data_IF_918887221269
#
_entry.id   IF_918887221269
#
_cell.length_a   1.000
_cell.length_b   1.000
_cell.length_c   1.000
_cell.angle_alpha   90.00
_cell.angle_beta   90.00
_cell.angle_gamma   90.00
#
_symmetry.space_group_name_H-M   'P 1'
#
loop_
_entity.id
_entity.type
_entity.pdbx_description
1 polymer ?
#
# COMPACT_ATOMS: atom_id res chain seq x y z
N UNK A 1 4.93 -20.49 15.10
CA UNK A 1 3.89 -21.61 13.84
C UNK A 1 4.64 -21.26 12.70
N UNK A 2 4.54 -22.07 11.98
CA UNK A 2 5.11 -21.98 10.62
C UNK A 2 3.92 -21.64 9.56
N UNK A 3 4.32 -20.70 8.62
CA UNK A 3 3.33 -19.91 8.56
C UNK A 3 3.07 -21.45 6.81
N UNK A 4 2.28 -22.39 6.91
CA UNK A 4 1.55 -23.80 6.42
C UNK A 4 1.30 -22.77 5.51
N UNK A 5 1.41 -23.04 4.45
CA UNK A 5 0.54 -23.22 3.09
C UNK A 5 -0.99 -23.33 2.98
N UNK A 6 -1.77 -22.42 3.49
CA UNK A 6 -3.04 -22.74 3.75
C UNK A 6 -3.93 -23.50 2.15
N UNK A 7 -3.31 -24.59 2.01
CA UNK A 7 -3.97 -25.65 1.16
C UNK A 7 -3.24 -25.28 -0.29
N UNK A 8 -3.02 -23.96 -0.68
CA UNK A 8 -2.56 -23.35 -1.95
C UNK A 8 -0.90 -24.30 -2.57
N UNK A 9 -0.81 -24.14 -3.68
CA UNK A 9 0.56 -24.16 -4.04
C UNK A 9 1.53 -23.20 -4.11
N UNK A 10 2.21 -23.58 -3.04
CA UNK A 10 3.12 -22.32 -2.98
C UNK A 10 4.22 -22.25 -4.58
N UNK A 11 4.49 -20.93 -4.74
CA UNK A 11 4.93 -20.87 -6.11
C UNK A 11 6.96 -20.77 -5.59
N UNK A 12 7.88 -21.07 -6.74
CA UNK A 12 8.88 -21.49 -6.63
C UNK A 12 9.77 -20.42 -5.54
N UNK A 13 9.58 -19.40 -5.50
CA UNK A 13 10.37 -18.40 -4.64
C UNK A 13 10.01 -18.86 -3.51
N UNK A 14 8.52 -18.50 -3.15
CA UNK A 14 7.86 -19.10 -1.54
C UNK A 14 8.31 -20.48 -1.04
N UNK A 15 8.62 -21.91 -1.83
CA UNK A 15 8.96 -23.01 -1.66
C UNK A 15 10.07 -23.00 -1.13
N UNK A 16 11.23 -21.96 -1.99
CA UNK A 16 12.55 -21.90 -1.60
C UNK A 16 13.13 -21.17 -0.49
N UNK A 17 12.11 -19.92 -0.13
CA UNK A 17 12.07 -19.29 1.34
C UNK A 17 11.95 -19.98 1.95
N UNK A 18 10.48 -20.74 2.61
CA UNK A 18 10.85 -21.74 3.31
C UNK A 18 11.30 -22.66 3.84
N UNK A 19 12.72 -22.85 2.85
CA UNK A 19 13.86 -24.02 3.11
C UNK A 19 15.12 -23.13 4.72
N UNK A 20 14.62 -21.76 4.63
CA UNK A 20 15.25 -20.55 5.69
C UNK A 20 13.96 -21.04 6.53
N UNK A 21 14.74 -21.52 7.99
CA UNK A 21 13.63 -21.21 9.10
C UNK A 21 13.62 -19.57 9.57
N UNK A 22 12.28 -19.46 9.92
CA UNK A 22 11.91 -18.03 10.68
C UNK A 22 12.91 -17.77 11.38
N UNK A 23 13.63 -16.74 11.79
CA UNK A 23 14.74 -16.34 12.43
C UNK A 23 13.99 -15.62 13.95
N UNK A 24 14.81 -15.77 14.90
CA UNK A 24 13.84 -15.08 15.66
C UNK A 24 14.34 -13.62 15.85
N UNK A 25 13.20 -12.90 16.25
CA UNK A 25 13.17 -11.03 16.30
C UNK A 25 14.09 -10.95 17.21
N UNK A 26 14.97 -9.82 17.26
CA UNK A 26 15.41 -9.44 18.27
C UNK A 26 14.47 -8.66 19.47
N UNK A 27 15.52 -8.87 20.46
CA UNK A 27 14.59 -8.16 21.52
C UNK A 27 14.20 -6.94 21.77
N UNK A 28 14.74 -5.73 21.13
CA UNK A 28 14.24 -4.38 20.15
C UNK A 28 12.69 -4.16 19.61
N UNK A 29 12.84 -5.28 18.86
CA UNK A 29 11.44 -5.61 17.72
C UNK A 29 10.51 -5.85 19.16
N UNK A 30 9.81 -5.16 19.58
CA UNK A 30 8.50 -5.83 20.60
C UNK A 30 7.73 -4.66 20.26
N UNK A 31 5.81 -5.32 19.96
CA UNK A 31 4.98 -4.33 19.83
C UNK A 31 4.14 -4.62 21.46
N UNK A 32 3.64 -3.31 22.08
CA UNK A 32 2.67 -3.17 22.52
C UNK A 32 1.29 -3.26 22.39
N UNK A 33 0.22 -4.24 22.51
CA UNK A 33 -0.86 -4.38 21.78
C UNK A 33 -1.79 -3.71 22.71
N UNK A 34 -2.23 -1.98 22.35
CA UNK A 34 -2.97 -1.60 22.81
C UNK A 34 -4.48 -1.60 22.35
N UNK A 35 -5.50 -2.31 22.70
CA UNK A 35 -6.78 -1.91 22.20
C UNK A 35 -7.55 -1.11 22.94
N UNK A 36 -8.04 -0.09 22.49
CA UNK A 36 -8.68 1.33 23.15
C UNK A 36 -9.97 1.46 22.14
N UNK A 37 -11.11 2.60 22.35
CA UNK A 37 -11.74 2.46 21.70
C UNK A 37 -12.05 2.91 20.60
N UNK A 38 -11.06 4.24 20.06
CA UNK A 38 -10.73 4.26 18.90
C UNK A 38 -10.10 2.95 17.56
N UNK A 39 -9.22 2.24 18.17
CA UNK A 39 -9.21 1.41 17.30
C UNK A 39 -10.52 0.17 17.10
N UNK A 40 -11.37 0.19 18.22
CA UNK A 40 -12.32 -1.03 17.75
C UNK A 40 -13.61 0.05 16.64
N UNK A 41 -13.86 1.47 17.18
CA UNK A 41 -14.38 2.02 16.39
C UNK A 41 -13.99 2.27 14.83
N UNK A 42 -12.42 2.36 14.58
CA UNK A 42 -11.90 2.13 13.39
C UNK A 42 -12.23 0.85 12.62
N UNK A 43 -11.68 -0.10 13.41
CA UNK A 43 -12.15 -1.86 12.25
C UNK A 43 -13.69 -1.46 12.62
N UNK A 44 -14.89 -1.60 12.98
CA UNK A 44 -15.83 -1.48 12.90
C UNK A 44 -16.19 -0.66 11.76
N UNK A 45 -15.90 0.49 11.12
CA UNK A 45 -16.04 1.10 10.15
C UNK A 45 -15.48 0.58 8.89
N UNK A 46 -14.28 0.09 9.20
CA UNK A 46 -13.61 -0.30 7.46
C UNK A 46 -14.48 -1.52 7.54
N UNK A 47 -15.16 -2.22 8.11
CA UNK A 47 -15.76 -3.54 7.77
C UNK A 47 -17.02 -3.26 7.70
N UNK A 48 -17.69 -2.28 7.95
CA UNK A 48 -18.67 -2.02 7.79
C UNK A 48 -19.05 -1.20 6.36
N UNK A 49 -17.91 -0.57 5.89
CA UNK A 49 -17.97 -0.25 4.56
C UNK A 49 -17.30 -0.54 3.58
N UNK A 50 -16.74 -2.02 3.88
CA UNK A 50 -16.21 -3.12 3.11
C UNK A 50 -14.91 -2.87 2.44
N UNK A 51 -14.32 -2.18 2.78
CA UNK A 51 -12.57 -1.60 2.92
C UNK A 51 -11.61 -2.04 3.45
N UNK A 52 -10.82 -2.56 2.43
CA UNK A 52 -9.38 -2.61 3.50
C UNK A 52 -8.31 -1.91 3.26
N UNK A 53 -7.72 -2.44 4.46
CA UNK A 53 -6.66 -1.48 5.12
C UNK A 53 -4.94 -2.37 4.98
N UNK A 54 -4.20 -1.23 4.66
CA UNK A 54 -2.36 -2.03 4.38
C UNK A 54 -2.49 -2.56 5.97
N UNK A 55 -2.75 -2.32 7.21
CA UNK A 55 -2.80 -1.98 8.60
C UNK A 55 -2.92 -3.65 8.76
N UNK A 56 -4.29 -3.76 8.16
CA UNK A 56 -4.70 -5.90 8.30
C UNK A 56 -4.16 -6.75 7.22
N UNK A 57 -4.33 -6.47 5.71
CA UNK A 57 -3.65 -7.31 5.02
C UNK A 57 -2.21 -7.05 4.85
N UNK A 58 -1.41 -6.19 5.44
CA UNK A 58 0.25 -6.47 5.21
C UNK A 58 0.61 -7.09 6.97
N UNK A 59 -0.79 -7.31 8.20
CA UNK A 59 -0.38 -7.72 9.16
C UNK A 59 0.54 -7.07 9.93
N UNK A 60 0.41 -5.48 9.77
CA UNK A 60 1.38 -4.34 10.60
C UNK A 60 0.93 -4.32 11.98
N UNK A 61 2.46 -4.73 13.10
CA UNK A 61 2.74 -4.69 14.20
C UNK A 61 2.23 -3.29 14.91
N UNK A 62 1.88 -2.12 14.17
CA UNK A 62 1.81 -0.76 14.56
C UNK A 62 0.21 -0.57 14.99
N UNK A 63 -0.44 -1.43 14.13
CA UNK A 63 -2.04 -0.93 13.52
C UNK A 63 -2.54 -0.52 14.95
N UNK A 64 -2.41 -1.34 16.31
CA UNK A 64 -3.07 -0.94 17.73
C UNK A 64 -2.17 0.68 17.93
N UNK A 65 -1.42 0.92 17.64
CA UNK A 65 -0.92 2.31 17.82
C UNK A 65 -1.46 3.59 16.76
N UNK A 66 -1.11 3.18 15.53
CA UNK A 66 -1.84 3.83 14.35
C UNK A 66 -3.34 4.50 14.76
N UNK A 67 -3.82 3.25 14.60
CA UNK A 67 -5.08 3.08 14.60
C UNK A 67 -5.92 4.14 16.17
N UNK A 68 -5.74 3.95 17.32
CA UNK A 68 -5.70 4.80 18.28
C UNK A 68 -5.30 6.34 18.44
N UNK A 69 -4.31 7.05 17.54
CA UNK A 69 -4.00 7.73 17.42
C UNK A 69 -4.80 8.28 15.90
N UNK A 70 -6.29 7.77 15.31
CA UNK A 70 -6.83 7.62 14.36
C UNK A 70 -5.85 8.35 13.42
N UNK A 71 -4.73 7.30 12.82
CA UNK A 71 -4.12 7.14 11.74
C UNK A 71 -4.58 5.88 10.59
N UNK A 72 -4.62 5.76 9.91
CA UNK A 72 -5.20 4.83 9.04
C UNK A 72 -4.88 4.54 7.34
N UNK A 73 -4.01 4.07 6.99
CA UNK A 73 -3.61 3.32 5.50
C UNK A 73 -4.63 2.83 4.83
N UNK A 74 -5.26 3.36 4.09
CA UNK A 74 -6.90 2.69 3.20
C UNK A 74 -5.58 1.96 1.86
N UNK A 75 -6.68 0.36 1.70
CA UNK A 75 -5.74 -0.27 0.65
C UNK A 75 -7.01 -0.35 -0.15
N UNK A 76 -6.70 0.32 -1.44
CA UNK A 76 -7.66 0.37 -2.75
C UNK A 76 -7.47 -0.76 -3.73
N UNK A 77 -8.54 -0.78 -4.17
CA UNK A 77 -8.48 -2.01 -5.72
C UNK A 77 -8.31 -3.37 -5.07
N UNK A 78 -9.11 -3.42 -4.19
CA UNK A 78 -9.15 -5.06 -3.07
C UNK A 78 -7.80 -5.69 -2.61
N UNK A 79 -7.85 -6.76 -2.05
CA UNK A 79 -7.09 -7.65 -1.54
C UNK A 79 -6.20 -8.46 -2.07
N UNK A 80 -6.79 -8.50 -3.52
CA UNK A 80 -5.75 -9.20 -4.83
C UNK A 80 -4.81 -8.27 -5.46
N UNK A 81 -3.54 -8.37 -4.92
CA UNK A 81 -2.41 -7.95 -6.41
C UNK A 81 -2.54 -8.10 -7.34
N UNK A 82 -2.57 -8.05 -8.42
CA UNK A 82 -1.46 -8.57 -9.81
C UNK A 82 -0.19 -9.01 -9.69
N UNK A 83 0.36 -8.60 -8.57
CA UNK A 83 2.27 -8.53 -8.90
C UNK A 83 2.36 -9.28 -7.32
N UNK A 84 3.30 -9.76 -7.35
CA UNK A 84 4.34 -10.64 -6.40
C UNK A 84 5.36 -10.11 -6.01
N UNK A 85 5.56 -9.23 -4.61
CA UNK A 85 6.78 -9.31 -4.38
C UNK A 85 7.24 -9.67 -3.14
N UNK A 86 8.34 -10.13 -2.81
CA UNK A 86 9.07 -11.15 -1.89
C UNK A 86 8.91 -10.91 -0.08
N UNK A 87 8.64 -9.66 -0.12
CA UNK A 87 8.09 -8.89 1.01
C UNK A 87 6.99 -8.68 1.57
N UNK A 88 5.95 -8.86 0.48
CA UNK A 88 4.36 -8.64 0.56
C UNK A 88 3.69 -9.40 1.47
N UNK A 89 2.84 -9.25 1.68
CA UNK A 89 1.83 -10.20 2.60
C UNK A 89 0.53 -10.11 2.09
N UNK A 90 0.56 -9.09 1.37
CA UNK A 90 -0.95 -8.77 -0.09
C UNK A 90 -0.91 -10.13 -0.90
N UNK A 91 -2.06 -10.76 -0.82
CA UNK A 91 -2.48 -11.80 -1.88
C UNK A 91 -2.62 -11.36 -3.37
N UNK A 92 -1.46 -12.99 -4.08
CA UNK A 92 -1.56 -12.54 -5.05
C UNK A 92 -2.59 -13.55 -5.91
N UNK A 93 -3.35 -12.45 -6.99
CA UNK A 93 -4.50 -13.10 -7.05
C UNK A 93 -4.80 -12.62 -8.91
N UNK A 94 -6.23 -12.86 -8.86
CA UNK A 94 -7.01 -12.51 -9.87
C UNK A 94 -7.79 -11.20 -9.40
N UNK A 95 -7.62 -10.05 -9.13
CA UNK A 95 -8.41 -9.19 -8.76
C UNK A 95 -9.70 -9.14 -9.07
N UNK A 96 -10.82 -8.66 -8.15
CA UNK A 96 -12.10 -8.72 -8.24
C UNK A 96 -12.56 -7.45 -9.35
N UNK A 97 -13.56 -7.35 -9.88
CA UNK A 97 -14.10 -6.15 -10.53
C UNK A 97 -13.85 -5.08 -10.19
N UNK A 98 -13.47 -3.88 -10.49
CA UNK A 98 -13.41 -2.42 -10.64
C UNK A 98 -14.61 -1.94 -9.32
N UNK A 99 -14.49 -1.62 -8.23
CA UNK A 99 -15.23 -1.41 -7.59
C UNK A 99 -15.17 0.50 -7.71
N UNK A 100 -16.14 1.29 -8.46
CA UNK A 100 -16.21 2.60 -8.62
C UNK A 100 -16.54 3.40 -7.50
N UNK A 101 -17.13 2.91 -6.76
CA UNK A 101 -17.98 3.50 -5.32
C UNK A 101 -17.29 3.44 -4.48
N UNK A 102 -15.69 2.23 -4.70
CA UNK A 102 -14.56 2.42 -3.39
C UNK A 102 -13.93 4.05 -3.09
N UNK A 103 -13.90 4.98 -4.24
CA UNK A 103 -13.08 5.97 -3.54
C UNK A 103 -14.20 7.17 -2.66
N UNK A 104 -15.22 6.72 -3.49
CA UNK A 104 -16.30 7.54 -2.38
C UNK A 104 -16.68 7.04 -1.06
N UNK A 105 -16.28 5.17 -0.72
CA UNK A 105 -16.55 5.04 0.23
C UNK A 105 -15.09 5.04 1.37
N UNK A 106 -14.34 5.63 1.04
CA UNK A 106 -12.76 5.65 1.06
C UNK A 106 -12.93 7.00 2.22
N UNK A 107 -13.77 8.05 1.15
CA UNK A 107 -13.66 9.44 1.66
C UNK A 107 -14.63 9.46 2.90
N UNK A 108 -15.94 8.70 2.55
CA UNK A 108 -17.14 8.81 3.56
C UNK A 108 -15.92 8.44 4.90
N UNK A 109 -15.40 7.36 5.07
CA UNK A 109 -14.88 6.70 6.04
C UNK A 109 -13.58 7.91 6.60
N UNK A 110 -12.78 8.62 5.54
CA UNK A 110 -11.88 9.80 6.21
C UNK A 110 -12.85 10.43 6.86
N UNK A 111 -13.36 10.90 6.43
CA UNK A 111 -14.60 12.35 6.83
C UNK A 111 -15.20 11.48 8.13
N UNK A 112 -15.79 10.35 8.26
CA UNK A 112 -16.74 9.58 9.45
C UNK A 112 -15.76 9.51 10.95
N UNK A 113 -13.97 9.23 9.99
CA UNK A 113 -12.59 9.37 11.54
C UNK A 113 -12.42 10.59 11.68
N UNK A 114 -12.80 11.70 11.07
CA UNK A 114 -12.50 12.86 11.34
C UNK A 114 -11.23 13.12 11.07
N UNK A 115 -10.05 12.37 10.10
CA UNK A 115 -8.80 12.37 9.53
C UNK A 115 -8.28 13.70 9.50
N UNK A 116 -7.48 14.08 9.71
CA UNK A 116 -6.77 15.08 9.42
C UNK A 116 -5.51 15.26 8.32
N UNK A 117 -5.11 13.49 8.46
CA UNK A 117 -4.36 13.12 7.63
C UNK A 117 -4.52 12.02 7.01
N UNK A 118 -5.06 11.23 5.85
CA UNK A 118 -5.37 10.29 5.35
C UNK A 118 -4.22 9.78 4.37
N UNK A 119 -3.40 8.06 4.55
CA UNK A 119 -2.67 7.35 3.90
C UNK A 119 -3.42 6.77 2.85
N UNK A 120 -3.29 6.74 1.32
CA UNK A 120 -4.02 6.14 0.68
C UNK A 120 -2.85 5.51 -0.54
N UNK A 121 -2.83 4.07 -0.15
CA UNK A 121 -2.37 3.06 -0.77
C UNK A 121 -3.25 2.29 -1.75
N UNK A 122 -2.65 1.17 -2.54
CA UNK A 122 -3.61 0.05 -3.14
C UNK A 122 -2.65 -0.65 -3.72
N UNK A 123 -3.30 -2.23 -4.40
CA UNK A 123 -2.83 -2.83 -5.09
C UNK A 123 -2.74 -2.52 -6.62
N UNK A 124 -1.12 -3.41 -7.50
CA UNK A 124 -1.14 -3.38 -8.60
C UNK A 124 -2.40 -3.85 -8.97
N UNK A 125 -2.92 -3.30 -10.52
CA UNK A 125 -4.06 -3.18 -11.42
C UNK A 125 -3.89 -3.85 -12.44
N UNK A 126 -2.74 -4.39 -12.78
CA UNK A 126 -2.28 -4.88 -14.43
C UNK A 126 -3.16 -5.34 -15.50
N UNK A 127 -4.52 -6.08 -14.54
CA UNK A 127 -5.57 -6.32 -15.10
C UNK A 127 -6.41 -5.21 -15.70
N UNK A 128 -6.80 -3.82 -15.17
CA UNK A 128 -6.80 -2.98 -15.65
C UNK A 128 -6.51 -2.10 -16.96
N UNK A 129 -7.29 -1.57 -17.78
CA UNK A 129 -6.42 -0.70 -18.95
C UNK A 129 -5.75 0.05 -19.06
N UNK A 130 -6.05 1.12 -17.55
CA UNK A 130 -5.32 2.22 -17.41
C UNK A 130 -4.43 1.66 -15.67
N UNK A 131 -3.79 0.60 -15.73
CA UNK A 131 -3.34 0.13 -14.51
C UNK A 131 -3.79 0.40 -12.80
N UNK A 132 -5.05 1.07 -13.23
CA UNK A 132 -5.79 1.66 -11.82
C UNK A 132 -5.42 2.75 -12.27
N UNK A 133 -4.87 3.77 -12.61
CA UNK A 133 -4.92 5.38 -12.73
C UNK A 133 -5.75 5.90 -12.09
N UNK A 134 -6.92 5.54 -12.82
CA UNK A 134 -8.35 6.62 -12.10
C UNK A 134 -8.76 6.48 -10.61
N UNK A 135 -8.64 5.09 -10.17
CA UNK A 135 -9.09 4.47 -8.92
C UNK A 135 -8.32 5.29 -8.28
N UNK A 136 -6.93 5.51 -8.36
CA UNK A 136 -5.96 6.17 -7.63
C UNK A 136 -6.32 8.04 -7.05
N UNK A 137 -6.58 8.50 -8.30
CA UNK A 137 -6.69 10.04 -8.32
C UNK A 137 -8.10 10.48 -8.00
N UNK A 138 -8.84 9.39 -8.40
CA UNK A 138 -10.63 9.44 -7.94
C UNK A 138 -10.38 9.50 -6.42
N UNK A 139 -9.70 8.64 -5.96
CA UNK A 139 -9.71 8.03 -4.57
C UNK A 139 -9.46 9.04 -3.54
N UNK A 140 -7.92 10.43 -4.00
CA UNK A 140 -7.60 11.20 -3.92
C UNK A 140 -8.38 12.72 -3.77
N UNK A 141 -9.28 12.85 -4.86
CA UNK A 141 -10.39 13.73 -5.49
C UNK A 141 -11.65 13.93 -4.57
N UNK A 142 -12.13 12.67 -4.58
CA UNK A 142 -13.01 12.30 -3.24
C UNK A 142 -12.67 12.45 -1.76
N UNK A 143 -12.02 11.89 -1.52
CA UNK A 143 -10.92 12.70 -0.38
C UNK A 143 -10.94 14.54 0.10
N UNK A 144 -10.36 14.98 -0.74
CA UNK A 144 -10.38 16.35 -0.88
C UNK A 144 -12.04 17.39 -0.98
N UNK A 145 -12.75 16.44 -1.75
CA UNK A 145 -13.88 16.98 -1.88
C UNK A 145 -14.77 16.71 -0.58
N UNK A 146 -14.97 15.66 0.11
CA UNK A 146 -15.50 15.66 1.29
C UNK A 146 -15.30 16.27 2.73
N UNK A 147 -14.40 16.19 2.78
CA UNK A 147 -13.12 16.50 3.98
C UNK A 147 -12.48 17.16 3.60
N UNK A 148 -12.43 18.85 3.24
CA UNK A 148 -11.81 19.90 3.06
C UNK A 148 -11.26 20.08 4.15
N UNK A 149 -9.86 19.79 3.38
CA UNK A 149 -8.44 20.24 4.39
C UNK A 149 -7.39 19.64 5.15
N UNK A 150 -8.21 17.90 5.06
CA UNK A 150 -7.14 17.15 5.37
C UNK A 150 -6.24 16.82 4.10
N UNK A 151 -4.46 16.56 4.57
CA UNK A 151 -3.74 16.10 3.86
C UNK A 151 -3.91 14.76 2.85
N UNK A 152 -3.09 14.12 2.15
CA UNK A 152 -3.57 13.02 1.77
C UNK A 152 -2.17 12.63 0.73
N UNK A 153 -1.72 11.65 1.82
CA UNK A 153 -0.82 10.87 1.12
C UNK A 153 -0.93 9.56 0.40
N UNK A 154 -0.68 10.14 -0.58
CA UNK A 154 -0.52 8.55 -2.12
C UNK A 154 0.35 7.81 -2.18
N UNK A 155 0.31 6.51 -1.73
CA UNK A 155 1.26 5.60 -2.15
C UNK A 155 0.83 5.01 -3.46
N UNK A 156 1.99 4.61 -4.55
CA UNK A 156 1.26 4.09 -5.91
C UNK A 156 2.02 3.00 -6.61
N UNK A 157 1.55 2.47 -6.98
CA UNK A 157 2.53 1.56 -8.12
C UNK A 157 3.30 2.24 -9.07
N UNK A 158 4.12 1.15 -9.78
CA UNK A 158 4.98 2.13 -10.94
C UNK A 158 3.99 2.85 -12.15
N UNK A 159 2.90 2.21 -12.42
CA UNK A 159 2.20 2.26 -13.75
C UNK A 159 2.73 2.08 -14.98
N UNK A 160 3.63 1.18 -14.66
CA UNK A 160 4.69 0.16 -15.78
C UNK A 160 5.40 1.75 -16.04
N UNK A 161 5.62 2.84 -15.71
CA UNK A 161 6.11 4.03 -15.93
C UNK A 161 5.55 4.51 -17.17
N UNK A 162 4.42 4.85 -17.19
CA UNK A 162 3.13 5.01 -18.76
C UNK A 162 2.96 6.59 -18.03
N UNK A 163 3.33 7.68 -18.96
CA UNK A 163 3.25 9.01 -18.81
C UNK A 163 1.65 9.43 -18.47
N UNK A 164 1.08 9.36 -19.23
CA UNK A 164 -0.46 9.08 -19.37
C UNK A 164 -0.93 9.14 -17.96
N UNK A 165 -1.00 7.66 -17.25
CA UNK A 165 -1.35 7.48 -16.22
C UNK A 165 -0.80 8.06 -14.86
N UNK A 166 0.46 8.37 -14.94
CA UNK A 166 0.99 8.71 -14.13
C UNK A 166 0.55 10.62 -13.69
N UNK A 167 0.56 10.91 -15.01
CA UNK A 167 0.22 12.08 -15.06
C UNK A 167 -1.79 12.44 -14.67
N UNK A 168 -2.42 11.33 -14.97
CA UNK A 168 -3.61 11.39 -14.18
C UNK A 168 -3.65 11.22 -12.39
N UNK A 169 -2.60 10.59 -12.33
CA UNK A 169 -2.60 10.25 -10.53
C UNK A 169 -2.31 11.74 -9.76
N UNK A 170 -1.37 12.43 -10.68
CA UNK A 170 -0.07 13.67 -10.01
C UNK A 170 -1.31 14.81 -10.24
N UNK A 171 -2.51 14.40 -11.32
CA UNK A 171 -3.28 15.90 -11.18
C UNK A 171 -4.62 15.50 -10.92
N UNK A 172 -4.49 14.71 -9.19
CA UNK A 172 -5.44 14.64 -8.18
C UNK A 172 -4.42 15.02 -7.01
N UNK A 173 -3.18 15.97 -7.31
CA UNK A 173 -2.77 17.06 -6.20
C UNK A 173 -2.77 16.29 -4.81
N UNK A 174 -2.41 14.91 -4.62
CA UNK A 174 -1.90 14.68 -3.39
C UNK A 174 -0.97 15.67 -2.72
N UNK A 175 -1.05 16.15 -0.91
CA UNK A 175 -0.27 16.47 -0.03
C UNK A 175 1.20 15.90 -0.02
N UNK A 176 1.21 14.53 -0.18
CA UNK A 176 2.58 13.79 -0.84
C UNK A 176 2.30 12.73 -1.65
N UNK A 177 2.91 12.63 -2.54
CA UNK A 177 3.24 11.44 -3.63
C UNK A 177 4.37 10.88 -3.12
N UNK A 178 3.22 9.20 -2.70
CA UNK A 178 5.10 8.31 -2.40
C UNK A 178 5.01 7.29 -3.80
N UNK A 179 6.78 6.50 -3.62
CA UNK A 179 6.70 5.91 -4.66
C UNK A 179 7.77 5.03 -3.72
N UNK A 180 7.96 3.86 -3.59
CA UNK A 180 8.71 3.20 -2.89
C UNK A 180 9.73 2.27 -3.42
N UNK A 181 11.18 2.74 -3.63
CA UNK A 181 12.02 1.71 -3.97
C UNK A 181 12.27 0.67 -3.20
N UNK A 182 11.84 0.04 -1.56
CA UNK A 182 12.49 -0.79 -0.95
C UNK A 182 13.60 -1.27 -0.83
N UNK A 183 14.53 -1.29 -1.80
CA UNK A 183 15.53 -2.14 -2.06
C UNK A 183 16.91 -1.33 -2.41
N UNK A 184 17.91 -2.00 -2.87
CA UNK A 184 19.06 -1.61 -3.51
C UNK A 184 18.92 -2.02 -4.96
N UNK A 185 19.80 -1.64 -5.75
CA UNK A 185 19.51 -1.91 -7.48
C UNK A 185 19.87 -3.81 -7.26
N UNK A 186 21.29 -4.28 -6.52
CA UNK A 186 21.35 -5.39 -6.83
C UNK A 186 20.83 -6.57 -6.44
N UNK A 187 19.20 -6.39 -5.44
CA UNK A 187 18.36 -7.21 -5.04
C UNK A 187 17.02 -6.96 -5.73
N UNK A 188 16.91 -5.65 -5.80
CA UNK A 188 15.81 -4.97 -6.63
C UNK A 188 14.90 -6.22 -7.88
N UNK A 189 15.63 -7.00 -8.65
CA UNK A 189 14.65 -7.61 -8.68
C UNK A 189 14.76 -8.82 -8.96
N UNK A 190 15.58 -9.46 -7.99
CA UNK A 190 14.66 -10.82 -6.77
C UNK A 190 13.78 -10.44 -6.06
N UNK A 191 13.76 -8.98 -5.29
CA UNK A 191 12.41 -9.03 -4.23
C UNK A 191 11.63 -8.22 -4.93
N UNK A 192 11.50 -7.47 -6.40
CA UNK A 192 10.36 -6.82 -6.62
C UNK A 192 10.22 -6.82 -7.87
N UNK A 193 10.24 -8.43 -8.80
CA UNK A 193 10.57 -8.72 -9.68
C UNK A 193 9.37 -8.30 -10.67
N UNK A 194 8.41 -7.51 -10.68
CA UNK A 194 7.42 -6.87 -11.33
C UNK A 194 8.06 -5.27 -11.76
N UNK A 195 8.86 -4.92 -10.81
CA UNK A 195 9.36 -3.47 -10.76
C UNK A 195 11.02 -3.27 -11.24
N UNK A 196 11.25 -1.97 -11.78
CA UNK A 196 12.75 -1.71 -12.08
C UNK A 196 13.12 -0.67 -11.05
N UNK A 197 14.36 -1.06 -10.21
CA UNK A 197 15.08 0.35 -9.96
C UNK A 197 14.67 1.64 -10.07
N UNK A 198 15.29 1.71 -11.70
CA UNK A 198 15.36 2.85 -12.63
C UNK A 198 14.11 3.71 -12.85
N UNK A 199 13.21 2.97 -13.04
CA UNK A 199 11.88 2.93 -13.51
C UNK A 199 11.06 3.86 -12.01
N UNK A 200 11.13 2.82 -10.72
CA UNK A 200 10.93 3.54 -9.87
C UNK A 200 11.28 5.16 -9.44
N UNK A 201 12.46 4.98 -9.98
CA UNK A 201 13.10 6.85 -9.76
C UNK A 201 12.93 7.20 -10.56
N UNK A 202 12.30 7.11 -11.84
CA UNK A 202 11.84 7.92 -12.91
C UNK A 202 10.43 8.36 -12.37
N UNK A 203 9.64 7.49 -11.87
CA UNK A 203 7.86 7.81 -11.23
C UNK A 203 8.42 9.10 -10.34
N UNK A 204 9.75 8.56 -9.10
CA UNK A 204 9.82 9.66 -7.99
C UNK A 204 10.07 11.44 -9.16
N UNK A 205 10.71 11.06 -9.85
CA UNK A 205 11.56 11.98 -10.87
C UNK A 205 10.07 13.41 -11.33
N UNK A 206 9.24 12.25 -12.53
CA UNK A 206 8.11 12.78 -12.89
C UNK A 206 7.65 13.36 -11.82
N UNK A 207 6.59 12.59 -10.57
CA UNK A 207 6.04 13.16 -9.67
C UNK A 207 6.91 14.58 -8.95
N UNK A 208 8.08 14.92 -8.70
CA UNK A 208 8.59 16.02 -8.43
C UNK A 208 8.28 17.24 -9.32
N UNK A 209 8.81 16.68 -10.78
CA UNK A 209 9.05 17.27 -12.51
C UNK A 209 7.45 17.80 -11.95
N UNK A 210 6.22 17.10 -11.94
CA UNK A 210 5.19 17.90 -11.66
C UNK A 210 4.56 18.79 -10.47
N UNK A 211 5.56 18.76 -9.67
CA UNK A 211 5.56 19.55 -8.40
C UNK A 211 5.15 19.34 -7.19
N UNK A 212 4.59 17.94 -7.24
CA UNK A 212 4.57 17.30 -5.69
C UNK A 212 6.01 17.23 -4.99
N UNK A 213 5.25 17.30 -3.45
CA UNK A 213 6.02 16.88 -2.49
C UNK A 213 6.38 14.80 -2.82
N UNK A 214 7.91 14.23 -3.10
CA UNK A 214 7.97 13.27 -3.22
C UNK A 214 8.51 12.13 -1.67
N UNK A 215 7.97 10.64 -1.96
CA UNK A 215 8.19 10.24 -0.78
C UNK A 215 8.87 8.91 -1.29
N UNK A 216 9.85 8.40 -0.89
CA UNK A 216 9.52 6.29 -0.77
C UNK A 216 10.31 5.95 0.48
N UNK A 217 10.38 4.86 0.36
CA UNK A 217 11.14 3.98 1.23
C UNK A 217 12.26 2.77 1.23
N UNK A 218 12.89 2.36 2.07
CA UNK A 218 13.97 1.38 1.80
C UNK A 218 13.23 0.18 3.10
N UNK A 219 13.44 -0.94 2.65
CA UNK A 219 13.22 -1.79 3.87
C UNK A 219 14.66 -2.38 3.77
N UNK A 220 15.02 -2.38 5.26
CA UNK A 220 16.11 -3.47 5.68
C UNK A 220 16.35 -4.61 6.26
N UNK A 221 17.31 -5.27 5.71
CA UNK A 221 17.54 -6.93 5.87
C UNK A 221 17.30 -7.42 4.93
N UNK A 222 16.77 -7.47 3.69
CA UNK A 222 16.99 -8.29 2.63
C UNK A 222 17.92 -8.49 1.97
N UNK A 223 19.32 -8.18 2.58
CA UNK A 223 20.81 -8.65 2.34
C UNK A 223 20.87 -7.66 1.28
N UNK A 224 20.94 -6.62 1.33
CA UNK A 224 22.00 -5.36 0.71
C UNK A 224 23.07 -4.77 2.02
N UNK A 225 23.90 -4.07 1.22
CA UNK A 225 25.14 -3.97 2.41
C UNK A 225 25.44 -2.48 1.97
N UNK A 226 26.12 -1.44 2.63
CA UNK A 226 26.35 0.18 2.26
C UNK A 226 27.60 -0.42 1.19
#
# INVERSE_FOLDING_TARGET
MGVEAQGRRMLRVEARNAQTPIERKPEWIRTRATIGPQYAELHSLVAGQGLHTVCEEAGCPNIFECWEDREATFLIGGDQCTRRCDFCQIDTGRPAALDRDEPAKVATSVAAMGLRYATVTGVARDDLPDGGAWLYAQTVREIHTRTPGAGVELLIPDFRGTPEQLAEVFASTPEVLAHNLETVPRIFSRVRPAFRYERSLAVLTAARDAGLVTKSNLILGMGETT
#
